data_IF_864969681902
#
_entry.id   IF_864969681902
#
_cell.length_a   1.000
_cell.length_b   1.000
_cell.length_c   1.000
_cell.angle_alpha   90.00
_cell.angle_beta   90.00
_cell.angle_gamma   90.00
#
_symmetry.space_group_name_H-M   'P 1'
#
loop_
_entity.id
_entity.type
_entity.pdbx_description
1 polymer ?
#
# COMPACT_ATOMS: atom_id res chain seq x y z
N UNK A 1 2.44 -11.00 -10.12
CA UNK A 1 2.20 -12.28 -10.97
C UNK A 1 1.81 -12.98 -9.49
N UNK A 2 0.49 -12.86 -9.01
CA UNK A 2 0.08 -14.05 -8.74
C UNK A 2 0.54 -15.02 -8.94
N UNK A 3 1.40 -16.42 -8.16
CA UNK A 3 1.42 -17.38 -8.64
C UNK A 3 0.28 -18.06 -9.10
N UNK A 4 -0.37 -18.98 -9.79
CA UNK A 4 -1.54 -20.25 -9.27
C UNK A 4 -1.29 -20.89 -9.13
N UNK A 5 -1.05 -20.51 -7.44
CA UNK A 5 -1.18 -21.90 -6.28
C UNK A 5 -2.09 -22.91 -6.63
N UNK A 6 -2.42 -23.73 -7.81
CA UNK A 6 -3.34 -25.21 -7.59
C UNK A 6 -2.82 -25.93 -6.34
N UNK A 7 -4.03 -26.05 -5.65
CA UNK A 7 -4.42 -26.79 -4.47
C UNK A 7 -3.61 -28.35 -4.66
N UNK A 8 -2.97 -28.24 -3.43
CA UNK A 8 -1.98 -29.43 -3.46
C UNK A 8 -0.58 -29.64 -4.65
N UNK A 9 -0.39 -28.68 -4.58
CA UNK A 9 1.15 -28.72 -5.34
C UNK A 9 2.36 -28.56 -4.71
N UNK A 10 3.56 -28.97 -4.53
CA UNK A 10 4.65 -28.95 -4.22
C UNK A 10 5.03 -27.58 -3.58
N UNK A 11 4.11 -26.19 -4.36
CA UNK A 11 4.77 -25.13 -4.22
C UNK A 11 3.73 -24.45 -2.83
N UNK A 12 2.39 -25.46 -2.62
CA UNK A 12 1.41 -24.82 -1.73
C UNK A 12 0.88 -26.18 -0.60
N UNK A 13 1.99 -26.91 0.03
CA UNK A 13 1.36 -28.43 0.10
C UNK A 13 0.16 -27.97 1.15
N UNK A 14 -0.59 -26.98 1.95
CA UNK A 14 -1.56 -27.02 2.57
C UNK A 14 -2.88 -26.63 1.96
N UNK A 15 -2.69 -26.05 0.53
CA UNK A 15 -3.50 -25.83 -0.62
C UNK A 15 -4.07 -24.19 -0.32
N UNK A 16 -3.77 -23.49 1.24
CA UNK A 16 -3.98 -22.51 1.46
C UNK A 16 -3.35 -21.46 1.03
N UNK A 17 -3.83 -20.45 0.25
CA UNK A 17 -3.25 -19.70 -0.90
C UNK A 17 -2.43 -18.03 0.02
N UNK A 18 -3.24 -18.40 1.07
CA UNK A 18 -2.51 -16.94 1.93
C UNK A 18 -1.86 -17.23 2.86
N UNK A 19 -1.24 -19.04 3.00
CA UNK A 19 -0.20 -19.43 3.79
C UNK A 19 1.17 -19.41 2.48
N UNK A 20 0.97 -19.39 1.21
CA UNK A 20 1.83 -19.62 0.15
C UNK A 20 1.92 -18.31 -0.29
N UNK A 21 1.30 -17.14 0.07
CA UNK A 21 1.75 -16.27 -0.64
C UNK A 21 2.85 -15.28 -0.29
N UNK A 22 3.82 -15.22 -1.38
CA UNK A 22 5.08 -14.26 -1.80
C UNK A 22 4.37 -13.07 -2.55
N UNK A 23 5.13 -11.83 -2.16
CA UNK A 23 4.99 -10.62 -2.84
C UNK A 23 5.71 -9.70 -2.74
N UNK A 24 6.24 -8.94 -4.08
CA UNK A 24 7.72 -8.25 -4.66
C UNK A 24 6.94 -7.28 -5.28
N UNK A 25 7.61 -5.80 -5.54
CA UNK A 25 7.09 -4.85 -6.37
C UNK A 25 8.13 -5.16 -7.84
N UNK A 26 8.05 -4.94 -8.51
CA UNK A 26 8.09 -4.84 -10.06
C UNK A 26 8.03 -3.92 -10.81
N UNK A 27 8.66 -3.43 -11.82
CA UNK A 27 8.78 -2.51 -12.82
C UNK A 27 8.01 -2.77 -13.75
N UNK A 28 6.95 -2.23 -14.48
CA UNK A 28 6.48 -1.91 -15.83
C UNK A 28 6.10 -0.83 -16.33
N UNK A 29 6.48 -0.64 -18.00
CA UNK A 29 6.40 0.90 -18.43
C UNK A 29 5.47 0.31 -19.50
N UNK A 30 4.73 1.53 -20.05
CA UNK A 30 3.99 1.76 -20.97
C UNK A 30 4.71 2.84 -21.77
N UNK A 31 4.78 3.10 -23.19
CA UNK A 31 5.27 3.92 -24.29
C UNK A 31 4.31 4.57 -24.61
N UNK A 32 2.69 4.06 -24.52
CA UNK A 32 1.21 3.76 -25.46
C UNK A 32 0.62 4.74 -25.09
N UNK A 33 0.96 5.78 -23.82
CA UNK A 33 -0.57 6.00 -23.26
C UNK A 33 -0.82 5.09 -21.95
N UNK A 34 -0.42 4.14 -21.22
CA UNK A 34 -1.08 3.07 -20.58
C UNK A 34 -1.63 2.05 -21.32
N UNK A 35 -2.18 2.00 -22.70
CA UNK A 35 -2.63 0.51 -23.55
C UNK A 35 -1.56 -0.56 -22.99
N UNK A 36 -0.56 -0.23 -23.26
CA UNK A 36 0.44 -1.95 -23.15
C UNK A 36 1.64 -1.48 -22.30
N UNK A 37 2.24 -2.48 -21.22
CA UNK A 37 3.14 -2.68 -20.33
C UNK A 37 4.11 -3.83 -21.01
N UNK A 38 5.33 -2.93 -20.81
CA UNK A 38 6.28 -4.16 -20.97
C UNK A 38 7.04 -4.01 -19.51
N UNK A 39 7.50 -5.41 -18.99
CA UNK A 39 8.38 -5.53 -18.16
C UNK A 39 9.92 -5.62 -18.28
N UNK A 40 10.94 -5.12 -17.54
CA UNK A 40 12.46 -5.23 -17.98
C UNK A 40 12.54 -6.95 -17.48
N UNK A 41 13.59 -7.44 -18.47
CA UNK A 41 14.00 -8.87 -18.21
C UNK A 41 14.42 -8.67 -17.07
N UNK A 42 14.16 -10.37 -16.20
CA UNK A 42 14.29 -10.40 -14.73
C UNK A 42 16.24 -10.61 -14.59
N UNK A 43 16.80 -10.03 -13.71
CA UNK A 43 16.37 -9.52 -12.18
C UNK A 43 15.81 -7.97 -12.63
N UNK A 44 16.16 -7.33 -13.81
CA UNK A 44 16.13 -5.77 -13.77
C UNK A 44 14.53 -5.26 -13.18
N UNK A 45 13.44 -5.96 -13.46
CA UNK A 45 12.24 -5.63 -13.18
C UNK A 45 12.10 -5.72 -11.83
N UNK A 46 13.11 -5.87 -10.63
CA UNK A 46 12.88 -5.41 -9.31
C UNK A 46 13.02 -4.06 -8.73
N UNK A 47 11.74 -3.46 -8.24
CA UNK A 47 11.91 -2.64 -7.85
C UNK A 47 12.44 -3.01 -6.03
N UNK A 48 11.92 -4.16 -5.46
CA UNK A 48 11.50 -4.29 -3.73
C UNK A 48 10.95 -5.61 -3.22
N UNK A 49 11.58 -6.10 -2.85
CA UNK A 49 11.66 -7.58 -2.11
C UNK A 49 12.35 -7.76 -0.94
N UNK A 50 11.54 -8.30 0.16
CA UNK A 50 12.57 -9.05 1.24
C UNK A 50 13.55 -9.95 0.85
N UNK A 51 14.23 -9.88 2.15
CA UNK A 51 15.64 -10.51 2.10
C UNK A 51 15.72 -12.06 2.35
N UNK A 52 14.38 -12.75 1.94
CA UNK A 52 13.97 -13.91 2.71
C UNK A 52 13.65 -15.03 1.13
N UNK A 53 14.10 -16.14 1.18
CA UNK A 53 13.60 -16.99 -0.13
C UNK A 53 12.19 -17.47 0.23
N UNK A 54 11.14 -17.70 -0.97
CA UNK A 54 9.95 -18.64 -0.99
C UNK A 54 10.16 -20.06 0.08
N UNK A 55 9.22 -19.78 1.37
CA UNK A 55 8.83 -21.04 1.85
C UNK A 55 7.20 -21.39 2.11
N UNK A 56 6.90 -22.75 1.75
CA UNK A 56 5.64 -22.71 1.51
C UNK A 56 5.24 -22.87 3.30
N UNK A 57 3.74 -22.72 3.29
CA UNK A 57 3.02 -22.54 4.24
C UNK A 57 3.45 -21.38 5.64
N UNK A 58 3.94 -20.74 5.37
CA UNK A 58 4.75 -19.70 6.25
C UNK A 58 4.10 -18.47 6.52
N UNK A 59 2.55 -18.02 5.34
CA UNK A 59 1.69 -17.37 5.49
C UNK A 59 2.35 -16.13 4.44
N UNK A 60 1.64 -14.75 4.28
CA UNK A 60 2.04 -13.43 3.58
C UNK A 60 3.21 -13.47 3.82
N UNK A 61 4.12 -13.00 3.05
CA UNK A 61 5.69 -12.92 3.16
C UNK A 61 5.72 -11.66 2.05
N UNK A 62 6.20 -10.47 2.39
CA UNK A 62 7.04 -9.74 1.66
C UNK A 62 6.20 -8.28 1.34
N UNK A 63 6.19 -7.69 0.71
CA UNK A 63 5.96 -5.94 0.24
C UNK A 63 4.75 -6.31 -0.53
N UNK A 64 3.53 -5.01 0.40
CA UNK A 64 2.11 -5.01 -0.35
C UNK A 64 1.62 -3.93 -0.37
N UNK A 65 0.30 -3.96 -1.41
CA UNK A 65 -0.55 -2.51 -1.65
C UNK A 65 0.92 -1.24 -1.57
N UNK A 66 1.50 -1.33 -2.34
CA UNK A 66 2.44 0.44 -2.94
C UNK A 66 1.21 1.25 -3.14
N UNK A 67 1.70 2.46 -2.22
CA UNK A 67 0.80 3.86 -2.89
C UNK A 67 1.04 4.40 -4.26
N UNK A 68 0.52 5.26 -4.84
CA UNK A 68 0.63 6.00 -5.92
C UNK A 68 2.63 6.35 -5.30
N UNK A 69 3.02 7.03 -6.53
CA UNK A 69 4.55 7.84 -6.21
C UNK A 69 4.10 9.30 -6.34
N UNK A 70 4.40 10.16 -5.52
CA UNK A 70 4.94 11.59 -5.31
C UNK A 70 5.80 11.75 -5.38
N UNK A 71 6.21 13.03 -5.49
CA UNK A 71 7.78 13.56 -5.90
C UNK A 71 7.45 14.73 -4.82
N UNK A 72 8.56 14.76 -4.21
CA UNK A 72 9.04 15.58 -3.25
C UNK A 72 9.77 16.85 -3.72
N UNK A 73 8.95 18.16 -3.42
CA UNK A 73 9.66 19.54 -4.76
C UNK A 73 11.12 20.20 -4.15
N UNK A 74 11.08 19.70 -2.82
CA UNK A 74 12.12 20.27 -2.04
C UNK A 74 13.47 19.36 -2.02
N UNK A 75 13.61 18.17 -2.39
CA UNK A 75 14.97 17.28 -3.17
C UNK A 75 14.69 16.66 -4.57
N UNK A 76 13.77 16.75 -4.96
CA UNK A 76 13.26 16.52 -6.32
C UNK A 76 13.15 15.16 -6.26
N UNK A 77 13.23 13.58 -5.41
CA UNK A 77 12.43 12.46 -5.31
C UNK A 77 11.35 11.96 -5.71
N UNK A 78 11.22 10.90 -5.67
CA UNK A 78 9.73 10.30 -5.98
C UNK A 78 10.29 9.56 -4.77
N UNK A 79 8.76 9.23 -4.06
CA UNK A 79 8.13 8.45 -2.96
C UNK A 79 7.19 7.87 -2.84
N UNK A 80 7.32 6.45 -2.28
CA UNK A 80 6.17 5.82 -2.30
C UNK A 80 6.12 5.13 -1.35
N UNK A 81 5.30 4.58 -0.88
CA UNK A 81 4.67 4.01 1.02
C UNK A 81 4.68 2.38 0.48
N UNK A 82 4.80 1.70 1.32
CA UNK A 82 4.65 -0.17 0.90
C UNK A 82 4.11 -0.70 1.77
N UNK A 83 3.14 -1.25 2.14
CA UNK A 83 3.13 -2.23 3.33
C UNK A 83 4.28 -3.37 3.63
N UNK A 84 5.32 -3.83 4.40
CA UNK A 84 5.50 -4.61 5.22
C UNK A 84 5.01 -5.88 5.53
N UNK A 85 5.10 -7.07 5.41
CA UNK A 85 4.31 -7.97 6.23
C UNK A 85 5.82 -8.52 7.26
N UNK A 86 5.07 -8.73 8.69
CA UNK A 86 6.27 -9.46 9.52
C UNK A 86 6.30 -10.77 8.87
N UNK A 87 8.05 -10.49 9.09
CA UNK A 87 8.84 -11.72 8.49
C UNK A 87 10.29 -11.88 9.11
N UNK A 88 10.74 -12.57 9.68
CA UNK A 88 11.99 -12.73 10.00
C UNK A 88 12.27 -11.72 10.95
N UNK A 89 13.59 -10.68 10.76
CA UNK A 89 13.35 -9.62 10.81
C UNK A 89 13.04 -8.66 10.42
N UNK A 90 12.31 -8.69 9.22
CA UNK A 90 11.36 -7.42 8.92
C UNK A 90 10.09 -7.52 9.70
N UNK A 91 9.90 -6.25 10.29
CA UNK A 91 8.36 -5.90 10.99
C UNK A 91 7.58 -5.75 10.54
N UNK A 92 6.25 -5.59 10.71
CA UNK A 92 5.44 -4.89 10.16
C UNK A 92 5.05 -3.93 10.72
N UNK A 93 4.18 -3.10 9.09
CA UNK A 93 4.17 -1.69 8.98
C UNK A 93 4.23 -0.91 7.17
N UNK A 94 3.99 0.08 7.16
CA UNK A 94 4.25 1.16 6.70
C UNK A 94 6.03 1.84 6.37
N UNK A 95 5.83 0.89 5.03
CA UNK A 95 8.02 1.65 4.83
C UNK A 95 7.47 2.73 3.75
N UNK A 96 8.78 3.42 3.53
CA UNK A 96 8.74 4.68 2.84
C UNK A 96 10.22 4.15 2.13
N UNK A 97 10.02 4.28 0.76
CA UNK A 97 11.04 4.25 -0.07
C UNK A 97 10.92 5.65 -1.19
N UNK A 98 11.94 5.69 -1.90
CA UNK A 98 12.20 6.58 -2.47
C UNK A 98 13.31 6.38 -3.60
N UNK A 99 13.47 7.18 -4.95
CA UNK A 99 14.20 7.13 -6.06
C UNK A 99 14.12 8.67 -6.63
N UNK A 100 15.42 8.99 -7.48
CA UNK A 100 15.83 10.10 -7.86
C UNK A 100 15.47 9.43 -9.47
N UNK A 101 15.07 8.11 -9.96
CA UNK A 101 15.08 7.87 -11.30
C UNK A 101 13.71 6.40 -11.10
N UNK A 102 12.83 7.19 -11.38
CA UNK A 102 11.34 5.98 -11.68
C UNK A 102 11.75 4.62 -13.21
N UNK A 103 12.73 5.06 -13.89
CA UNK A 103 12.93 4.46 -14.88
C UNK A 103 14.06 3.12 -14.07
N UNK A 104 14.53 3.46 -13.17
CA UNK A 104 15.98 2.44 -12.55
C UNK A 104 15.63 1.97 -11.44
N UNK A 105 14.94 0.36 -11.50
CA UNK A 105 14.52 -0.33 -10.32
C UNK A 105 15.34 -0.41 -9.44
N UNK A 106 17.09 -0.36 -9.48
CA UNK A 106 18.01 -0.70 -8.67
C UNK A 106 18.25 0.79 -8.14
N UNK A 107 17.56 2.01 -8.43
CA UNK A 107 18.20 3.05 -7.71
C UNK A 107 16.75 3.32 -6.11
N UNK A 108 15.96 2.76 -6.03
CA UNK A 108 14.90 2.74 -4.81
C UNK A 108 15.90 2.37 -3.63
N UNK A 109 15.34 3.33 -2.71
CA UNK A 109 16.12 2.90 -1.55
C UNK A 109 14.92 3.68 -0.17
N UNK A 110 14.85 2.36 0.63
CA UNK A 110 13.58 2.59 1.77
C UNK A 110 14.51 2.77 3.25
N UNK A 111 13.74 3.68 3.84
CA UNK A 111 13.84 3.92 5.03
C UNK A 111 14.25 3.40 6.10
N UNK A 112 15.61 2.97 7.03
CA UNK A 112 16.35 2.01 7.80
C UNK A 112 15.88 2.74 9.12
N UNK A 113 15.36 3.98 9.40
CA UNK A 113 14.83 4.35 10.65
C UNK A 113 16.00 5.25 11.09
N UNK A 114 16.97 5.40 10.29
CA UNK A 114 17.51 6.96 10.37
C UNK A 114 18.38 7.71 8.62
N UNK A 115 18.12 7.09 7.93
CA UNK A 115 18.09 7.35 6.41
C UNK A 115 17.65 6.54 5.37
N UNK A 116 17.55 6.94 4.34
CA UNK A 116 17.18 6.33 2.88
C UNK A 116 18.13 5.31 2.38
N UNK A 117 18.71 4.23 3.03
CA UNK A 117 19.75 3.49 2.60
C UNK A 117 19.50 1.77 1.88
N UNK A 118 18.28 1.20 2.57
CA UNK A 118 17.85 -0.35 2.54
C UNK A 118 17.67 0.01 0.34
N UNK A 119 18.51 -1.14 0.69
CA UNK A 119 18.62 -1.77 -0.77
C UNK A 119 17.92 -2.94 -1.03
N UNK A 120 16.42 -2.75 -1.14
CA UNK A 120 15.87 -4.39 -1.20
C UNK A 120 16.24 -5.00 -2.29
N UNK A 121 16.89 -6.16 -2.56
CA UNK A 121 17.36 -7.19 -3.66
C UNK A 121 16.82 -8.29 -3.23
N UNK A 122 17.12 -9.15 -4.84
CA UNK A 122 16.54 -10.23 -4.83
C UNK A 122 16.91 -11.23 -3.92
N UNK A 123 16.14 -12.48 -3.23
CA UNK A 123 16.71 -13.25 -1.99
C UNK A 123 17.68 -14.37 -2.86
N UNK A 124 17.31 -14.65 -3.87
CA UNK A 124 17.78 -16.18 -5.00
C UNK A 124 19.42 -15.21 -5.32
N UNK A 125 19.63 -14.08 -5.57
CA UNK A 125 21.19 -13.73 -6.04
C UNK A 125 22.32 -12.81 -4.64
N UNK A 126 21.22 -12.88 -3.61
CA UNK A 126 22.24 -12.82 -2.65
C UNK A 126 21.29 -13.34 -1.21
N UNK A 127 22.65 -12.94 -0.03
CA UNK A 127 22.26 -13.72 1.57
C UNK A 127 22.16 -12.53 2.37
N UNK A 128 21.54 -13.11 3.62
CA UNK A 128 21.60 -11.79 4.57
C UNK A 128 20.76 -11.08 4.39
N UNK A 129 20.30 -10.30 5.58
CA UNK A 129 19.35 -9.60 5.81
C UNK A 129 20.07 -7.62 5.78
N UNK A 130 21.22 -7.46 6.01
CA UNK A 130 21.73 -6.24 6.20
C UNK A 130 21.79 -5.44 5.41
N UNK A 131 21.14 -4.11 5.53
CA UNK A 131 20.64 -3.44 4.63
C UNK A 131 19.78 -3.08 4.03
N UNK A 132 18.82 -4.68 4.35
CA UNK A 132 17.88 -5.08 3.16
C UNK A 132 16.37 -5.47 3.94
N UNK A 133 16.13 -4.95 5.28
CA UNK A 133 14.70 -4.36 5.93
C UNK A 133 14.48 -2.92 6.20
N UNK A 134 13.26 -2.77 5.81
CA UNK A 134 13.04 -1.13 6.22
C UNK A 134 12.31 -1.41 7.46
N UNK A 135 12.30 -0.29 8.01
CA UNK A 135 12.42 0.51 9.36
C UNK A 135 10.69 0.75 8.83
N UNK A 136 9.78 0.22 9.56
CA UNK A 136 8.05 0.71 9.59
C UNK A 136 8.54 2.35 10.35
N UNK A 137 7.64 3.12 9.35
CA UNK A 137 7.29 4.75 10.02
C UNK A 137 5.98 4.51 10.98
N UNK A 138 5.97 5.61 11.94
CA UNK A 138 5.09 5.88 12.26
C UNK A 138 3.47 4.96 12.87
N UNK A 139 4.03 3.76 13.23
CA UNK A 139 3.17 2.19 13.02
C UNK A 139 1.78 2.62 13.90
N UNK A 140 1.92 3.39 14.90
CA UNK A 140 0.95 3.48 15.94
C UNK A 140 0.20 3.92 15.30
N UNK A 141 0.44 5.45 14.90
CA UNK A 141 -0.29 6.31 14.01
C UNK A 141 -1.23 5.80 12.65
N UNK A 142 -0.39 5.56 12.00
CA UNK A 142 -1.04 5.31 10.69
C UNK A 142 -1.54 3.21 10.64
N UNK A 143 -0.69 2.66 11.01
CA UNK A 143 -0.81 1.05 11.21
C UNK A 143 -0.14 0.46 9.59
N UNK A 144 -1.11 -0.16 8.69
CA UNK A 144 -0.17 -0.55 7.50
C UNK A 144 -0.95 0.27 6.69
N UNK A 145 -1.53 1.57 6.64
CA UNK A 145 -1.96 2.25 5.94
C UNK A 145 -1.16 3.04 4.71
N UNK A 146 -1.34 2.39 3.20
CA UNK A 146 -0.65 3.13 2.14
C UNK A 146 -1.39 3.05 0.85
N UNK A 147 -2.64 3.06 1.23
CA UNK A 147 -3.33 2.98 -0.66
C UNK A 147 -3.40 4.16 -1.12
N UNK A 148 -3.14 5.35 -0.32
CA UNK A 148 -3.62 6.35 -1.01
C UNK A 148 -2.91 7.33 -0.85
N UNK A 149 -1.98 7.79 -1.61
CA UNK A 149 -0.75 9.28 -0.63
C UNK A 149 -0.56 10.69 -1.47
N UNK A 150 -1.06 11.64 -1.36
CA UNK A 150 -1.28 13.07 -2.10
C UNK A 150 -0.63 13.97 -1.30
N UNK A 151 0.17 15.24 -2.33
CA UNK A 151 0.52 16.17 -1.45
C UNK A 151 -0.93 16.99 -1.45
N UNK A 152 -1.69 17.55 -0.17
CA UNK A 152 -2.27 18.26 -0.39
C UNK A 152 -2.18 20.11 -0.33
N UNK A 153 -2.49 20.64 -1.13
CA UNK A 153 -2.42 22.06 -1.15
C UNK A 153 -2.82 22.66 -0.60
N UNK A 154 -4.10 22.46 0.04
CA UNK A 154 -4.82 23.47 0.74
C UNK A 154 -4.08 23.58 2.30
N UNK A 155 -3.85 22.21 2.35
CA UNK A 155 -3.37 21.39 3.96
C UNK A 155 -1.78 22.14 4.14
N UNK A 156 -1.33 21.97 3.08
CA UNK A 156 0.26 21.85 2.43
C UNK A 156 1.25 21.26 3.13
N UNK A 157 0.52 19.45 3.34
CA UNK A 157 0.85 18.69 3.74
C UNK A 157 0.66 17.36 3.02
N UNK A 158 1.46 16.32 3.11
CA UNK A 158 0.95 14.83 2.86
C UNK A 158 -0.10 14.26 3.47
N UNK A 159 -1.13 13.64 2.61
CA UNK A 159 -2.51 12.99 3.39
C UNK A 159 -2.19 11.31 2.87
N UNK A 160 -2.22 10.61 3.81
CA UNK A 160 -2.10 9.38 3.58
C UNK A 160 -3.77 9.11 3.94
N UNK A 161 -4.31 8.36 2.81
CA UNK A 161 -5.52 7.49 3.12
C UNK A 161 -5.37 5.91 2.57
N UNK A 162 -6.18 5.35 3.73
CA UNK A 162 -6.20 3.72 4.03
C UNK A 162 -7.38 3.19 4.57
N UNK A 163 -7.61 1.75 3.79
CA UNK A 163 -8.31 1.36 5.24
C UNK A 163 -7.95 0.96 6.52
N UNK A 164 -8.30 0.99 7.59
CA UNK A 164 -7.96 0.91 9.25
C UNK A 164 -8.94 0.81 10.21
N UNK A 165 -8.64 0.38 11.17
CA UNK A 165 -9.83 0.73 12.70
C UNK A 165 -8.85 0.75 13.57
N UNK A 166 -10.12 2.05 14.58
CA UNK A 166 -9.75 1.99 15.72
C UNK A 166 -10.52 2.05 16.98
N UNK A 167 -10.34 1.99 18.15
CA UNK A 167 -11.11 1.80 19.18
C UNK A 167 -12.03 2.80 18.85
N UNK A 168 -13.69 1.99 19.38
CA UNK A 168 -14.58 3.43 19.43
C UNK A 168 -14.78 3.67 20.75
N UNK A 169 -15.56 4.86 20.75
CA UNK A 169 -16.04 5.05 22.24
C UNK A 169 -17.22 4.82 22.64
N UNK A 170 -17.19 4.85 24.14
CA UNK A 170 -18.61 4.07 24.94
C UNK A 170 -18.62 2.62 24.48
N UNK A 171 -19.58 2.41 24.23
CA UNK A 171 -20.09 0.86 23.96
C UNK A 171 -19.95 0.27 22.42
N UNK A 172 -19.68 1.04 21.04
CA UNK A 172 -18.76 1.09 20.30
C UNK A 172 -17.48 0.17 20.39
N UNK A 173 -17.29 -1.34 19.84
CA UNK A 173 -16.33 -2.09 20.07
C UNK A 173 -15.10 -1.00 19.21
N UNK A 174 -14.76 -1.55 17.89
CA UNK A 174 -14.11 -1.40 16.62
C UNK A 174 -14.64 -0.81 15.96
N UNK A 175 -14.25 0.44 15.36
CA UNK A 175 -14.45 0.98 13.97
C UNK A 175 -13.56 0.99 13.07
N UNK A 176 -14.72 0.02 12.08
CA UNK A 176 -13.65 -0.04 10.95
C UNK A 176 -14.15 1.10 9.78
N UNK A 177 -12.90 1.48 8.92
CA UNK A 177 -13.29 2.16 7.80
C UNK A 177 -12.51 2.75 6.86
N UNK A 178 -12.10 3.60 6.12
CA UNK A 178 -11.58 4.55 5.88
C UNK A 178 -10.62 5.87 6.53
N UNK A 179 -9.55 5.99 6.59
CA UNK A 179 -8.89 6.69 7.63
C UNK A 179 -7.80 7.61 6.58
N UNK A 180 -7.53 8.97 7.47
CA UNK A 180 -6.49 9.61 6.22
C UNK A 180 -5.62 10.22 7.88
N UNK A 181 -4.34 10.75 7.82
CA UNK A 181 -3.41 10.99 8.01
C UNK A 181 -2.74 11.86 7.86
N UNK A 182 -1.95 12.46 8.04
CA UNK A 182 -1.02 14.18 7.37
C UNK A 182 0.37 13.81 8.14
N UNK A 183 1.37 14.51 7.14
CA UNK A 183 2.76 14.48 7.27
C UNK A 183 3.61 15.46 6.57
N UNK A 184 4.40 16.37 7.05
CA UNK A 184 5.18 17.35 6.01
C UNK A 184 6.31 16.38 5.22
N UNK A 185 6.90 15.05 6.00
CA UNK A 185 8.00 14.44 5.81
C UNK A 185 8.28 13.22 4.75
N UNK A 186 6.51 12.55 5.11
CA UNK A 186 6.93 11.05 5.12
C UNK A 186 6.98 9.84 6.02
N UNK A 187 7.54 10.68 6.97
CA UNK A 187 8.14 9.26 8.20
C UNK A 187 7.39 9.61 9.66
N UNK A 188 7.01 11.27 9.87
CA UNK A 188 5.94 11.27 10.94
C UNK A 188 5.07 11.44 10.92
N UNK A 189 3.97 10.72 10.97
CA UNK A 189 2.59 11.03 10.65
C UNK A 189 1.42 11.36 11.72
N UNK A 190 0.79 12.03 12.14
CA UNK A 190 -0.42 12.47 12.91
C UNK A 190 -1.09 11.47 12.74
N UNK A 191 -1.72 11.17 14.56
CA UNK A 191 -3.04 9.96 14.36
C UNK A 191 -3.99 10.45 13.31
N UNK A 192 -4.48 9.02 12.68
CA UNK A 192 -5.03 8.77 11.50
C UNK A 192 -6.50 8.96 12.12
N UNK A 193 -7.27 10.05 11.16
CA UNK A 193 -8.75 10.48 11.63
C UNK A 193 -9.84 9.58 10.73
N UNK A 194 -10.64 9.47 11.22
CA UNK A 194 -12.04 8.91 10.98
C UNK A 194 -12.36 9.47 9.18
N UNK A 195 -12.59 8.95 7.80
CA UNK A 195 -13.08 9.81 7.23
C UNK A 195 -14.34 9.23 6.90
N UNK A 196 -14.64 8.00 6.96
CA UNK A 196 -16.11 7.08 6.93
C UNK A 196 -15.84 6.11 7.14
N UNK A 197 -16.66 5.40 8.16
CA UNK A 197 -17.04 4.09 8.78
C UNK A 197 -17.76 3.21 7.19
N UNK A 198 -17.06 2.13 7.27
CA UNK A 198 -17.46 1.04 6.17
C UNK A 198 -17.33 -0.47 6.97
N UNK A 199 -17.90 -1.45 6.28
CA UNK A 199 -17.48 -2.49 7.09
C UNK A 199 -16.21 -2.91 6.20
N UNK A 200 -15.70 -3.09 6.24
CA UNK A 200 -14.42 -3.87 6.05
C UNK A 200 -14.47 -5.41 5.07
N UNK A 201 -13.44 -5.80 3.84
CA UNK A 201 -13.54 -7.33 3.37
C UNK A 201 -13.18 -8.12 4.77
N UNK A 202 -12.05 -7.30 5.60
CA UNK A 202 -11.46 -8.07 6.93
C UNK A 202 -12.39 -8.29 8.01
N UNK A 203 -12.74 -7.56 7.99
CA UNK A 203 -14.02 -7.36 9.35
C UNK A 203 -15.73 -7.79 9.30
N UNK A 204 -15.71 -8.14 7.90
CA UNK A 204 -17.34 -8.55 7.29
C UNK A 204 -18.04 -9.83 8.13
N UNK A 205 -19.24 -9.83 8.25
CA UNK A 205 -19.49 -10.78 9.03
C UNK A 205 -20.63 -11.00 8.18
N UNK A 206 -21.35 -12.47 7.58
CA UNK A 206 -22.65 -12.52 7.16
C UNK A 206 -23.68 -11.68 8.04
N UNK A 207 -24.33 -11.44 7.28
CA UNK A 207 -25.49 -10.05 7.29
C UNK A 207 -25.37 -8.51 7.65
N UNK A 208 -23.66 -8.57 7.22
CA UNK A 208 -23.40 -7.22 7.48
C UNK A 208 -23.31 -6.28 6.04
N UNK A 209 -23.53 -5.00 5.86
CA UNK A 209 -23.67 -4.26 4.93
C UNK A 209 -22.83 -4.90 3.65
N UNK A 210 -22.73 -4.82 2.39
CA UNK A 210 -21.67 -4.77 1.34
C UNK A 210 -20.58 -4.32 1.88
N UNK A 211 -19.17 -4.99 1.86
CA UNK A 211 -17.66 -4.40 2.11
C UNK A 211 -17.14 -3.38 1.31
N UNK A 212 -16.61 -2.31 2.26
CA UNK A 212 -16.19 -1.22 1.01
C UNK A 212 -14.20 -1.29 0.88
N UNK A 213 -13.81 -1.05 0.06
CA UNK A 213 -12.08 -1.38 0.16
C UNK A 213 -11.64 -0.47 -1.05
N UNK A 214 -10.21 -0.26 -0.99
CA UNK A 214 -9.44 0.62 -1.77
C UNK A 214 -9.84 1.89 -2.14
N UNK A 215 -9.76 2.30 -0.68
CA UNK A 215 -9.72 4.12 -1.25
C UNK A 215 -8.94 4.73 -1.40
N UNK A 216 -9.02 5.74 -2.23
CA UNK A 216 -7.87 6.27 -3.58
C UNK A 216 -8.69 8.17 -2.94
N UNK A 217 -7.92 9.04 -2.95
CA UNK A 217 -8.31 10.17 -2.57
C UNK A 217 -7.76 11.00 -4.15
N UNK A 218 -8.16 11.53 -5.12
CA UNK A 218 -8.25 11.76 -6.36
C UNK A 218 -8.94 13.39 -6.27
N UNK A 219 -8.25 14.33 -6.90
CA UNK A 219 -8.97 15.74 -7.12
C UNK A 219 -8.87 15.88 -8.95
N UNK A 220 -10.07 16.29 -9.45
CA UNK A 220 -10.13 15.85 -10.98
C UNK A 220 -9.57 17.86 -11.27
N UNK A 221 -9.26 18.43 -10.55
CA UNK A 221 -8.67 19.80 -10.67
C UNK A 221 -7.28 19.67 -10.30
N UNK A 222 -6.73 18.73 -9.82
CA UNK A 222 -4.96 18.52 -9.87
C UNK A 222 -4.60 18.86 -11.66
N UNK A 223 -3.81 19.12 -11.64
CA UNK A 223 -2.76 19.52 -12.34
C UNK A 223 -1.63 18.28 -13.01
N UNK A 224 -1.65 17.03 -12.12
CA UNK A 224 -0.86 16.20 -12.21
C UNK A 224 -1.68 15.55 -12.77
N UNK A 225 -1.27 14.21 -13.83
CA UNK A 225 -1.64 13.45 -14.59
C UNK A 225 -1.64 12.03 -13.15
N UNK A 226 -0.70 12.11 -12.67
CA UNK A 226 -1.01 11.15 -11.37
C UNK A 226 -1.68 11.11 -10.31
N UNK A 227 -2.55 12.43 -10.10
CA UNK A 227 -3.19 12.55 -9.00
C UNK A 227 -2.12 13.27 -7.94
N UNK A 228 -1.33 13.74 -7.93
CA UNK A 228 0.15 13.38 -6.91
C UNK A 228 -0.59 14.73 -6.14
N UNK A 229 -1.30 15.53 -6.49
CA UNK A 229 -1.75 16.46 -5.60
C UNK A 229 -3.36 16.71 -5.22
N UNK A 230 -3.71 17.02 -4.20
CA UNK A 230 -5.20 17.53 -3.72
C UNK A 230 -5.38 18.83 -3.37
N UNK A 231 -6.51 19.32 -3.41
CA UNK A 231 -6.63 20.75 -3.16
C UNK A 231 -7.87 20.53 -1.69
N UNK A 232 -8.46 21.51 -1.29
CA UNK A 232 -9.57 21.42 -0.22
C UNK A 232 -10.77 20.42 -0.88
N UNK A 233 -11.19 20.19 -1.93
CA UNK A 233 -12.31 19.30 -1.76
C UNK A 233 -12.05 18.14 -2.85
N UNK A 234 -11.25 17.68 -2.62
CA UNK A 234 -11.31 15.69 -3.30
C UNK A 234 -12.05 15.14 -2.90
N UNK A 235 -12.29 13.94 -3.85
CA UNK A 235 -13.24 12.96 -3.93
C UNK A 235 -12.30 11.62 -3.20
N UNK A 236 -12.70 11.20 -2.40
CA UNK A 236 -12.67 9.73 -2.09
C UNK A 236 -13.50 8.85 -2.85
N UNK A 237 -12.51 8.37 -3.85
CA UNK A 237 -13.30 7.29 -4.50
C UNK A 237 -12.94 5.56 -3.46
N UNK A 238 -13.57 4.60 -3.85
CA UNK A 238 -13.65 3.45 -3.31
C UNK A 238 -14.52 2.34 -3.72
N UNK A 239 -13.69 1.03 -4.29
CA UNK A 239 -14.41 -0.24 -4.64
C UNK A 239 -15.74 -0.63 -3.20
N UNK A 240 -16.79 -0.77 -3.71
CA UNK A 240 -18.15 -1.66 -2.95
C UNK A 240 -18.14 -3.31 -3.76
N UNK A 241 -17.81 -3.57 -2.76
CA UNK A 241 -18.35 -5.26 -3.45
C UNK A 241 -19.44 -5.52 -2.57
N UNK A 242 -19.86 -6.58 -3.68
CA UNK A 242 -21.46 -7.56 -3.71
C UNK A 242 -21.26 -8.22 -3.46
N UNK A 243 -21.13 -9.11 -1.80
CA UNK A 243 -21.25 -10.77 -1.67
C UNK A 243 -23.11 -11.22 -1.78
N UNK A 244 -22.87 -12.47 -2.28
CA UNK A 244 -23.88 -13.17 -2.27
C UNK A 244 -23.50 -14.40 -1.66
N UNK A 245 -24.46 -15.04 -0.53
CA UNK A 245 -24.29 -15.73 0.36
C UNK A 245 -23.34 -15.58 1.39
N UNK A 246 -23.00 -14.82 1.45
CA UNK A 246 -21.73 -13.88 2.17
C UNK A 246 -20.71 -14.70 2.15
N UNK A 247 -20.60 -15.03 0.54
CA UNK A 247 -19.15 -14.72 -0.16
C UNK A 247 -19.09 -13.65 -0.94
N UNK A 248 -17.25 -13.50 -1.47
CA UNK A 248 -17.24 -12.69 -2.28
C UNK A 248 -17.55 -13.18 -4.07
N UNK A 249 -18.15 -11.66 -4.50
CA UNK A 249 -17.93 -11.36 -6.15
C UNK A 249 -17.80 -11.26 -6.93
N UNK A 250 -17.54 -11.46 -7.99
CA UNK A 250 -16.73 -10.10 -9.40
C UNK A 250 -17.53 -9.22 -9.01
N UNK A 251 -18.51 -8.71 -8.59
CA UNK A 251 -19.54 -7.39 -8.99
C UNK A 251 -19.67 -6.78 -7.71
N UNK A 252 -19.24 -5.25 -8.34
CA UNK A 252 -18.45 -4.32 -7.65
C UNK A 252 -18.32 -3.21 -8.48
N UNK A 253 -18.83 -1.87 -7.70
CA UNK A 253 -18.93 -0.66 -7.74
C UNK A 253 -17.99 -0.02 -7.73
N UNK A 254 -17.76 1.03 -8.43
CA UNK A 254 -16.36 2.20 -8.25
C UNK A 254 -17.50 3.32 -7.59
N UNK A 255 -17.15 3.76 -6.32
CA UNK A 255 -18.21 4.92 -5.58
C UNK A 255 -16.89 5.55 -4.99
N UNK A 256 -18.17 6.96 -5.49
CA UNK A 256 -17.07 8.31 -4.98
C UNK A 256 -18.02 9.26 -4.06
N UNK A 257 -17.50 10.08 -3.25
CA UNK A 257 -18.09 10.88 -1.98
C UNK A 257 -16.95 11.82 -2.16
N UNK A 258 -17.21 13.30 -1.74
CA UNK A 258 -16.91 14.18 -1.74
C UNK A 258 -16.25 14.51 -0.05
N UNK A 259 -14.87 15.08 -0.33
CA UNK A 259 -14.29 15.59 1.52
C UNK A 259 -14.05 16.33 1.17
N UNK A 260 -13.84 16.80 2.36
CA UNK A 260 -13.37 18.70 2.42
C UNK A 260 -12.24 18.33 3.94
N UNK A 261 -11.30 19.16 3.35
CA UNK A 261 -10.71 19.29 4.42
C UNK A 261 -10.68 21.13 5.11
N UNK A 262 -9.98 20.92 6.27
CA UNK A 262 -10.21 22.61 6.98
C UNK A 262 -9.08 22.40 7.83
N UNK A 263 -8.52 23.06 7.96
CA UNK A 263 -7.72 23.59 9.00
C UNK A 263 -8.41 24.13 10.66
#
# INVERSE_FOLDING_TARGET
MSADVTEGSDRCPSGVYLKCWYNSLTLARSVDGGRTFGQPPAPRHLIAAVPYRYQPDVGPVGLFQPSNVVRRSDDGHWYALVHAQAFGAQREGTCVMRTADLRDPGSWRAWDGSAYRVRFANPYESSGTGGRICAPVSFAEIAGMTHSLTYNTYLDEYVLVGPSSRPGHGRRGVVHGFYYSTSDDLIDWTPRKLIREVTLPTSFECGDPNPAYFPSLLDPDSPSRNFETTGQRPYLYFTRYHFKDCHSTLNRDLVRVRVRFSR
#
